data_IF_505870199093
#
_entry.id   IF_505870199093
#
_cell.length_a   1.000
_cell.length_b   1.000
_cell.length_c   1.000
_cell.angle_alpha   90.00
_cell.angle_beta   90.00
_cell.angle_gamma   90.00
#
_symmetry.space_group_name_H-M   'P 1'
#
loop_
_entity.id
_entity.type
_entity.pdbx_description
1 polymer ?
#
# COMPACT_ATOMS: atom_id res chain seq x y z
N UNK A 1 -14.99 2.52 12.98
CA UNK A 1 -14.35 2.57 14.27
C UNK A 1 -13.73 3.87 15.39
N UNK A 2 -13.02 4.26 14.58
CA UNK A 2 -11.91 5.35 14.98
C UNK A 2 -12.68 6.26 14.85
N UNK A 3 -13.51 6.96 14.65
CA UNK A 3 -14.11 8.09 14.85
C UNK A 3 -14.72 8.37 15.93
N UNK A 4 -15.36 6.89 16.48
CA UNK A 4 -16.47 6.33 17.69
C UNK A 4 -14.93 6.77 18.90
N UNK A 5 -13.96 5.63 18.46
CA UNK A 5 -13.06 5.94 19.58
C UNK A 5 -12.52 7.43 20.25
N UNK A 6 -12.21 7.90 19.30
CA UNK A 6 -11.94 9.49 18.93
C UNK A 6 -12.72 10.62 19.93
N UNK A 7 -14.11 10.36 19.26
CA UNK A 7 -15.26 10.81 20.29
C UNK A 7 -15.60 10.28 21.90
N UNK A 8 -15.43 9.33 21.67
CA UNK A 8 -15.12 8.89 23.87
C UNK A 8 -13.88 8.94 24.28
N UNK A 9 -12.96 9.69 22.95
CA UNK A 9 -10.95 9.69 24.12
C UNK A 9 -10.63 8.30 24.16
N UNK A 10 -11.16 7.53 23.62
CA UNK A 10 -10.76 5.83 23.91
C UNK A 10 -9.18 5.55 23.31
N UNK A 11 -8.49 5.33 23.81
CA UNK A 11 -7.08 4.99 23.13
C UNK A 11 -6.91 3.78 22.14
N UNK A 12 -6.24 3.62 20.81
CA UNK A 12 -6.10 2.61 19.77
C UNK A 12 -4.91 2.91 19.25
N UNK A 13 -4.87 1.19 18.51
CA UNK A 13 -3.61 1.27 17.73
C UNK A 13 -4.05 2.04 16.01
N UNK A 14 -3.00 2.05 15.77
CA UNK A 14 -3.26 2.71 14.01
C UNK A 14 -3.77 4.50 13.91
N UNK A 15 -3.70 4.13 12.54
CA UNK A 15 -3.80 5.70 11.72
C UNK A 15 -5.01 6.26 12.44
N UNK A 16 -5.28 7.28 12.56
CA UNK A 16 -6.77 8.37 12.49
C UNK A 16 -7.62 8.61 11.64
N UNK A 17 -8.78 8.72 11.78
CA UNK A 17 -9.77 8.99 10.64
C UNK A 17 -9.96 9.90 9.69
N UNK A 18 -8.85 10.49 9.35
CA UNK A 18 -8.75 11.36 8.18
C UNK A 18 -7.66 10.30 7.42
N UNK A 19 -6.62 9.53 8.05
CA UNK A 19 -5.71 9.19 7.34
C UNK A 19 -6.06 7.31 6.67
N UNK A 20 -7.61 7.30 7.56
CA UNK A 20 -8.12 5.84 7.03
C UNK A 20 -8.99 6.06 5.94
N UNK A 21 -10.33 7.31 5.84
CA UNK A 21 -10.64 8.03 4.93
C UNK A 21 -9.59 7.87 3.70
N UNK A 22 -8.67 8.96 3.57
CA UNK A 22 -7.92 9.12 2.76
C UNK A 22 -7.26 8.14 1.89
N UNK A 23 -6.77 6.78 2.92
CA UNK A 23 -6.24 5.88 2.24
C UNK A 23 -7.19 4.80 1.36
N UNK A 24 -8.63 5.03 2.18
CA UNK A 24 -9.77 4.03 1.11
C UNK A 24 -10.15 4.93 -0.11
N UNK A 25 -9.93 5.94 -0.37
CA UNK A 25 -10.19 6.78 -1.18
C UNK A 25 -8.93 7.06 -2.63
N UNK A 26 -8.34 5.82 -3.32
CA UNK A 26 -7.79 6.11 -4.18
C UNK A 26 -7.11 7.27 -4.97
N UNK A 27 -8.28 8.23 -5.25
CA UNK A 27 -8.10 8.93 -5.53
C UNK A 27 -7.73 10.05 -5.24
N UNK A 28 -7.77 10.17 -4.05
CA UNK A 28 -7.48 11.46 -3.30
C UNK A 28 -6.02 11.32 -2.63
N UNK A 29 -5.67 9.71 -2.26
CA UNK A 29 -4.46 9.51 -2.19
C UNK A 29 -3.60 9.64 -3.26
N UNK A 30 -3.49 9.02 -4.17
CA UNK A 30 -2.92 9.42 -5.59
C UNK A 30 -2.70 11.37 -5.60
N UNK A 31 -3.69 12.08 -5.03
CA UNK A 31 -4.01 13.39 -5.47
C UNK A 31 -2.34 13.98 -4.30
N UNK A 32 -2.35 13.57 -3.22
CA UNK A 32 -1.79 13.75 -1.91
C UNK A 32 -0.61 13.17 -2.38
N UNK A 33 0.06 11.99 -2.74
CA UNK A 33 1.32 11.45 -3.48
C UNK A 33 2.01 12.21 -4.82
N UNK A 34 0.47 12.93 -5.69
CA UNK A 34 1.46 13.56 -6.58
C UNK A 34 1.67 14.60 -6.34
N UNK A 35 0.90 15.60 -5.48
CA UNK A 35 1.03 17.12 -4.80
C UNK A 35 2.27 17.35 -3.92
N UNK A 36 3.40 15.71 -3.41
CA UNK A 36 4.50 15.40 -2.90
C UNK A 36 5.69 14.95 -3.80
N UNK A 37 5.17 14.75 -5.36
CA UNK A 37 6.20 14.49 -5.97
C UNK A 37 6.83 13.03 -5.86
N UNK A 38 5.98 12.36 -5.24
CA UNK A 38 5.76 10.89 -4.78
C UNK A 38 5.38 9.77 -6.11
N UNK A 39 6.24 9.38 -6.86
CA UNK A 39 5.55 8.60 -7.90
C UNK A 39 4.64 7.79 -8.01
N UNK A 40 3.56 7.90 -8.74
CA UNK A 40 1.86 6.90 -8.90
C UNK A 40 1.88 6.77 -10.21
N UNK A 41 1.50 5.74 -10.85
CA UNK A 41 0.98 6.01 -11.79
C UNK A 41 0.21 7.05 -12.80
N UNK A 42 0.25 7.49 -13.77
CA UNK A 42 -0.64 8.35 -14.23
C UNK A 42 -2.20 8.15 -13.95
N UNK A 43 -3.09 9.16 -13.79
CA UNK A 43 -4.77 8.51 -13.65
C UNK A 43 -5.76 9.29 -14.27
N UNK A 44 -6.68 9.01 -14.13
CA UNK A 44 -8.35 9.56 -14.58
C UNK A 44 -9.19 8.96 -13.38
N UNK A 45 -9.65 9.31 -13.27
CA UNK A 45 -11.07 9.38 -12.45
C UNK A 45 -12.65 9.51 -13.24
N UNK A 46 -13.42 8.54 -13.19
CA UNK A 46 -14.42 8.66 -14.54
C UNK A 46 -15.49 8.16 -13.30
N UNK A 47 -16.47 9.19 -13.82
CA UNK A 47 -18.10 9.22 -13.05
C UNK A 47 -18.88 8.65 -13.90
N UNK A 48 -18.58 8.97 -14.92
CA UNK A 48 -19.74 8.29 -16.22
C UNK A 48 -18.57 7.85 -17.56
N UNK A 49 -19.48 6.64 -18.04
CA UNK A 49 -18.88 5.44 -19.10
C UNK A 49 -18.50 6.70 -19.98
N UNK A 50 -19.59 8.17 -20.47
CA UNK A 50 -19.33 8.58 -21.64
C UNK A 50 -18.14 9.85 -21.72
N UNK A 51 -17.27 9.70 -20.66
CA UNK A 51 -16.29 10.67 -20.60
C UNK A 51 -15.35 10.19 -21.14
N UNK A 52 -14.67 11.60 -22.05
CA UNK A 52 -13.54 11.25 -22.79
C UNK A 52 -12.36 10.94 -21.53
N UNK A 53 -11.54 9.92 -22.92
CA UNK A 53 -10.47 9.23 -21.87
C UNK A 53 -9.20 10.76 -22.35
N UNK A 54 -8.39 10.86 -21.26
CA UNK A 54 -7.34 12.35 -20.88
C UNK A 54 -6.17 11.65 -22.06
N UNK A 55 -5.89 13.01 -23.53
CA UNK A 55 -5.16 12.70 -24.27
C UNK A 55 -3.83 11.63 -23.79
N UNK A 56 -3.33 12.21 -22.30
CA UNK A 56 -1.95 12.16 -21.85
C UNK A 56 -2.17 10.25 -21.28
N UNK A 57 -3.21 9.64 -20.94
CA UNK A 57 -3.23 8.74 -21.03
C UNK A 57 -3.41 7.31 -22.16
N UNK A 58 -2.77 6.72 -21.96
CA UNK A 58 -2.00 5.44 -23.18
C UNK A 58 -2.45 4.26 -22.51
N UNK A 59 -2.98 3.49 -23.84
CA UNK A 59 -3.24 1.86 -23.07
C UNK A 59 -1.74 1.03 -23.34
N UNK A 60 -1.45 0.40 -22.32
CA UNK A 60 -2.60 -0.69 -21.61
C UNK A 60 -2.94 0.54 -20.30
N UNK A 61 -4.34 0.38 -19.93
CA UNK A 61 -4.85 0.64 -18.34
C UNK A 61 -5.41 -0.04 -17.67
N UNK A 62 -5.09 0.54 -16.36
CA UNK A 62 -5.74 -0.52 -15.42
C UNK A 62 -7.26 -0.16 -14.57
N UNK A 63 -7.63 -0.70 -14.50
CA UNK A 63 -9.49 0.29 -14.07
C UNK A 63 -9.83 -0.90 -13.22
N UNK A 64 -10.03 0.05 -11.64
CA UNK A 64 -10.49 -0.67 -10.74
C UNK A 64 -11.54 0.47 -9.86
N UNK A 65 -12.34 0.22 -9.11
CA UNK A 65 -13.44 1.08 -8.10
C UNK A 65 -12.11 1.90 -7.32
N UNK A 66 -12.71 3.08 -7.16
CA UNK A 66 -12.12 4.34 -6.00
C UNK A 66 -12.00 3.62 -5.00
N UNK A 67 -12.85 3.32 -4.50
CA UNK A 67 -12.53 3.11 -2.76
C UNK A 67 -13.04 1.52 -2.12
N UNK A 68 -12.54 0.49 -3.08
CA UNK A 68 -12.75 -0.93 -2.47
C UNK A 68 -11.27 -1.15 -2.03
N UNK A 69 -11.41 -1.77 -1.17
CA UNK A 69 -9.95 -3.08 -0.26
C UNK A 69 -9.65 -4.16 -0.61
N UNK A 70 -8.48 -4.32 -0.03
CA UNK A 70 -8.60 -6.25 -0.12
C UNK A 70 -8.60 -6.42 -1.69
N UNK A 71 -8.15 -5.52 -3.02
CA UNK A 71 -8.32 -6.49 -4.29
C UNK A 71 -9.72 -6.45 -5.12
N UNK A 72 -11.02 -6.00 -4.21
CA UNK A 72 -11.99 -5.99 -4.54
C UNK A 72 -12.30 -5.67 -5.70
N UNK A 73 -13.14 -5.82 -6.98
CA UNK A 73 -12.84 -5.07 -8.06
C UNK A 73 -11.92 -5.28 -9.08
N UNK A 74 -10.95 -5.84 -8.81
CA UNK A 74 -9.76 -6.00 -9.59
C UNK A 74 -9.87 -7.44 -10.20
N UNK A 75 -9.46 -7.81 -11.43
CA UNK A 75 -9.07 -8.96 -11.92
C UNK A 75 -8.56 -9.26 -13.44
N UNK A 76 -8.46 -9.70 -14.19
CA UNK A 76 -7.99 -10.31 -15.60
C UNK A 76 -8.39 -8.75 -16.06
N UNK A 77 -9.43 -9.11 -16.32
CA UNK A 77 -10.22 -7.91 -17.31
C UNK A 77 -10.33 -6.38 -16.79
N UNK A 78 -9.08 -5.95 -15.55
CA UNK A 78 -9.10 -4.50 -15.06
C UNK A 78 -8.00 -4.37 -15.92
N UNK A 79 -7.30 -4.73 -16.34
CA UNK A 79 -5.94 -4.46 -18.17
C UNK A 79 -6.94 -4.73 -19.05
N UNK A 80 -7.13 -3.41 -19.67
CA UNK A 80 -7.33 -2.97 -20.52
C UNK A 80 -6.63 -2.35 -21.76
N UNK A 81 -6.77 -2.66 -23.11
CA UNK A 81 -5.98 -2.81 -24.38
C UNK A 81 -6.68 -1.30 -25.50
N UNK A 82 -7.59 -1.33 -24.99
CA UNK A 82 -8.56 -0.37 -26.42
C UNK A 82 -9.70 -0.14 -25.77
N UNK A 83 -10.40 1.42 -25.75
CA UNK A 83 -11.56 2.26 -26.02
C UNK A 83 -12.87 1.54 -25.93
N UNK A 84 -12.83 0.66 -26.52
CA UNK A 84 -13.89 -0.61 -26.10
C UNK A 84 -13.85 -1.77 -24.86
N UNK A 85 -12.79 -2.20 -24.52
CA UNK A 85 -12.31 -3.06 -23.36
C UNK A 85 -12.51 -1.83 -21.98
N UNK A 86 -12.10 -0.50 -22.42
CA UNK A 86 -12.25 0.83 -21.04
C UNK A 86 -13.48 1.13 -20.48
N UNK A 87 -14.44 1.22 -21.56
CA UNK A 87 -16.19 1.31 -21.77
C UNK A 87 -16.54 0.47 -20.52
N UNK A 88 -16.20 -1.21 -21.37
CA UNK A 88 -17.03 -2.31 -20.58
C UNK A 88 -16.82 -2.28 -19.34
N UNK A 89 -15.36 -2.45 -18.93
CA UNK A 89 -15.09 -2.27 -17.50
C UNK A 89 -15.15 -1.46 -16.49
N UNK A 90 -15.47 0.13 -17.61
CA UNK A 90 -15.86 1.06 -16.79
C UNK A 90 -17.50 1.07 -15.98
N UNK A 91 -18.36 0.06 -17.25
CA UNK A 91 -19.89 -0.43 -16.96
C UNK A 91 -19.95 -1.11 -15.46
N UNK A 92 -19.08 -2.09 -15.57
CA UNK A 92 -19.05 -3.17 -14.95
C UNK A 92 -18.79 -2.37 -13.45
N UNK A 93 -17.51 -1.62 -13.40
CA UNK A 93 -17.55 -0.77 -12.29
C UNK A 93 -18.59 -0.10 -11.54
N UNK A 94 -19.41 0.46 -12.70
CA UNK A 94 -20.48 1.66 -11.58
C UNK A 94 -21.73 0.41 -11.81
N UNK A 95 -22.22 -0.05 -12.37
CA UNK A 95 -23.38 -1.48 -11.99
C UNK A 95 -23.00 -2.16 -10.82
N UNK A 96 -21.92 -2.43 -10.68
CA UNK A 96 -21.12 -3.34 -9.43
C UNK A 96 -21.02 -2.91 -8.43
N UNK A 97 -20.78 -1.59 -8.32
CA UNK A 97 -19.71 -0.92 -6.88
C UNK A 97 -20.58 0.45 -6.86
N UNK A 98 -21.05 1.18 -7.32
CA UNK A 98 -22.18 2.28 -7.33
C UNK A 98 -21.18 3.87 -6.79
N UNK A 99 -19.82 3.48 -7.89
CA UNK A 99 -18.75 4.75 -7.32
C UNK A 99 -18.02 4.84 -8.65
N UNK A 100 -17.38 5.96 -8.30
CA UNK A 100 -16.45 5.89 -9.67
C UNK A 100 -15.07 5.14 -9.50
N UNK A 101 -14.73 5.09 -10.56
CA UNK A 101 -13.93 3.75 -11.65
C UNK A 101 -12.25 4.81 -11.45
N UNK A 102 -11.38 4.65 -11.18
CA UNK A 102 -10.42 5.02 -11.22
C UNK A 102 -9.50 4.39 -12.32
N UNK A 103 -8.97 4.56 -13.39
CA UNK A 103 -8.54 4.27 -14.66
C UNK A 103 -6.62 4.86 -14.66
N UNK A 104 -5.98 4.36 -14.75
CA UNK A 104 -4.36 4.62 -14.42
C UNK A 104 -3.48 3.80 -15.27
N UNK A 105 -2.77 4.23 -15.59
CA UNK A 105 -1.45 3.83 -16.90
C UNK A 105 -0.94 2.72 -16.43
N UNK A 106 -0.94 1.30 -16.41
CA UNK A 106 -0.38 -0.06 -15.86
C UNK A 106 0.35 -0.10 -15.85
N UNK A 107 1.21 -0.23 -14.76
CA UNK A 107 3.00 -0.72 -14.97
C UNK A 107 2.81 -1.86 -15.17
N UNK A 108 4.08 -2.45 -16.23
CA UNK A 108 3.51 -3.74 -16.51
C UNK A 108 5.18 -3.85 -15.42
N UNK A 109 5.60 -5.06 -14.32
CA UNK A 109 6.78 -5.40 -13.93
C UNK A 109 6.39 -6.21 -12.62
N UNK A 110 7.67 -5.81 -11.59
CA UNK A 110 7.24 -6.72 -10.29
C UNK A 110 6.32 -5.99 -9.20
N UNK A 111 5.68 -6.68 -8.71
CA UNK A 111 4.77 -6.26 -7.62
C UNK A 111 5.24 -6.95 -6.29
N UNK A 112 5.57 -5.51 -5.19
CA UNK A 112 6.71 -5.35 -3.97
C UNK A 112 5.86 -4.83 -3.43
N UNK A 113 5.97 -4.81 -2.00
CA UNK A 113 5.28 -4.15 -0.76
C UNK A 113 6.39 -4.25 0.57
N UNK A 114 5.81 -2.94 0.98
CA UNK A 114 7.07 -2.73 1.97
C UNK A 114 6.26 -2.71 3.72
N UNK A 115 6.14 -2.41 4.30
CA UNK A 115 5.66 -2.15 5.60
C UNK A 115 6.86 -1.96 6.52
N UNK A 116 6.16 -1.11 7.22
CA UNK A 116 6.75 -0.45 8.62
C UNK A 116 5.94 -0.35 9.87
N UNK A 117 6.78 -0.12 11.42
CA UNK A 117 6.01 -0.07 12.30
C UNK A 117 6.97 1.08 13.52
N UNK A 118 6.49 1.99 13.84
CA UNK A 118 6.80 3.28 14.25
C UNK A 118 5.94 4.65 14.32
N UNK A 119 6.51 5.30 14.86
CA UNK A 119 6.21 7.15 14.65
C UNK A 119 7.12 7.98 14.33
N UNK A 120 6.64 8.97 13.27
CA UNK A 120 7.84 9.88 13.24
C UNK A 120 7.61 10.84 14.33
N UNK A 121 9.20 11.25 14.56
CA UNK A 121 9.63 11.60 16.32
C UNK A 121 8.84 12.42 16.79
N UNK A 122 7.41 12.07 17.85
CA UNK A 122 7.49 12.73 18.53
C UNK A 122 8.24 13.33 19.88
N UNK A 123 8.65 14.10 20.20
CA UNK A 123 9.30 14.56 21.47
C UNK A 123 9.14 12.86 23.00
N UNK A 124 8.43 12.18 22.97
CA UNK A 124 8.12 10.92 23.73
C UNK A 124 8.99 9.86 23.00
N UNK A 125 8.98 9.63 21.48
CA UNK A 125 10.05 8.92 21.14
C UNK A 125 11.26 8.85 21.38
N UNK A 126 11.94 9.76 22.08
CA UNK A 126 13.57 10.05 22.21
C UNK A 126 14.40 9.00 22.83
N UNK A 127 13.36 7.37 22.97
CA UNK A 127 14.05 6.29 24.07
C UNK A 127 14.52 5.44 23.25
N UNK A 128 14.37 5.37 21.42
CA UNK A 128 14.86 4.32 20.81
C UNK A 128 16.18 4.99 20.40
N UNK A 129 17.09 3.83 20.45
CA UNK A 129 18.86 3.90 19.59
C UNK A 129 18.46 4.68 18.59
N UNK A 130 18.67 5.70 18.52
CA UNK A 130 18.76 6.33 17.04
C UNK A 130 19.91 5.72 16.14
N UNK A 131 19.71 5.04 15.12
CA UNK A 131 20.95 4.96 13.97
C UNK A 131 21.01 6.71 13.87
N UNK A 132 22.17 7.17 14.45
CA UNK A 132 22.33 8.62 14.17
C UNK A 132 23.13 8.66 12.94
N UNK A 133 23.22 7.64 11.58
CA UNK A 133 23.78 7.62 10.53
C UNK A 133 22.35 7.77 9.40
N UNK A 134 21.12 7.15 10.23
CA UNK A 134 19.62 7.01 9.30
C UNK A 134 19.03 8.53 9.00
N UNK A 135 19.13 9.09 7.64
CA UNK A 135 18.13 10.16 7.31
C UNK A 135 16.68 10.33 8.15
N UNK A 136 16.60 11.57 8.52
CA UNK A 136 15.76 12.29 9.56
C UNK A 136 14.19 11.85 9.25
N UNK A 137 14.34 11.51 8.21
CA UNK A 137 12.89 11.09 8.01
C UNK A 137 12.55 9.05 8.48
N UNK A 138 13.58 8.70 8.52
CA UNK A 138 12.97 7.25 9.56
C UNK A 138 13.35 7.36 10.61
N UNK A 139 13.75 8.54 11.15
CA UNK A 139 13.77 8.67 12.87
C UNK A 139 12.16 8.48 13.44
N UNK A 140 12.32 7.22 14.31
CA UNK A 140 11.25 6.29 14.88
C UNK A 140 10.78 5.58 13.89
N UNK A 141 11.39 5.23 12.97
CA UNK A 141 10.11 3.99 12.17
C UNK A 141 11.08 2.81 11.74
N UNK A 142 10.84 1.94 12.16
CA UNK A 142 11.19 0.59 11.41
C UNK A 142 10.46 0.64 10.41
N UNK A 143 11.62 -0.13 9.61
CA UNK A 143 11.02 -0.28 8.24
C UNK A 143 11.88 -1.70 7.34
N UNK A 144 10.21 -2.78 7.19
CA UNK A 144 10.61 -4.35 6.78
C UNK A 144 11.74 -4.52 5.47
N UNK A 145 12.23 -5.61 5.35
CA UNK A 145 12.23 -5.88 4.06
C UNK A 145 11.23 -5.82 3.26
N UNK A 146 11.61 -5.70 1.99
CA UNK A 146 10.50 -5.67 0.96
C UNK A 146 10.23 -6.91 0.68
N UNK A 147 8.94 -7.36 0.57
CA UNK A 147 8.52 -8.90 0.43
C UNK A 147 8.04 -7.98 -1.35
N UNK A 148 8.14 -9.24 -2.55
CA UNK A 148 7.77 -9.83 -3.53
C UNK A 148 7.08 -10.62 -3.80
N UNK A 149 5.84 -10.50 -4.46
CA UNK A 149 4.97 -11.31 -4.97
C UNK A 149 5.57 -12.12 -6.49
N UNK A 150 5.83 -13.71 -6.01
CA UNK A 150 6.51 -14.27 -7.16
C UNK A 150 5.41 -14.49 -8.39
N UNK A 151 4.78 -13.68 -9.60
CA UNK A 151 3.77 -14.19 -10.23
C UNK A 151 3.94 -14.75 -11.16
N UNK A 152 5.40 -15.20 -11.32
CA UNK A 152 5.99 -16.46 -12.19
C UNK A 152 5.16 -18.05 -12.00
N UNK A 153 4.90 -18.04 -11.33
CA UNK A 153 3.97 -19.33 -10.12
C UNK A 153 2.58 -19.15 -10.15
N UNK A 154 2.37 -18.46 -10.89
CA UNK A 154 0.68 -18.28 -10.73
C UNK A 154 0.11 -18.29 -12.00
N UNK A 155 -0.87 -19.06 -12.43
CA UNK A 155 -1.10 -18.71 -13.74
C UNK A 155 -1.26 -17.65 -14.85
N UNK A 156 -0.94 -17.80 -16.22
CA UNK A 156 -1.17 -16.72 -17.04
C UNK A 156 -2.01 -16.22 -17.60
N UNK A 157 -3.19 -16.42 -16.70
CA UNK A 157 -4.71 -15.51 -16.61
C UNK A 157 -5.17 -15.12 -15.88
N UNK A 158 -3.67 -14.80 -14.92
CA UNK A 158 -4.03 -13.55 -13.70
C UNK A 158 -3.00 -12.35 -14.43
N UNK A 159 -3.15 -12.42 -15.70
CA UNK A 159 -2.19 -11.18 -16.42
C UNK A 159 -0.84 -10.44 -15.74
N UNK A 160 -0.55 -11.23 -14.57
CA UNK A 160 0.38 -10.46 -13.72
C UNK A 160 0.12 -9.44 -12.73
N UNK A 161 -1.24 -9.77 -12.34
CA UNK A 161 -1.93 -8.89 -10.89
C UNK A 161 -2.42 -9.84 -10.10
N UNK A 162 -1.94 -8.86 -9.16
CA UNK A 162 -2.08 -9.91 -7.53
C UNK A 162 -3.45 -9.46 -6.92
N UNK A 163 -4.06 -10.21 -7.80
CA UNK A 163 -5.59 -10.41 -7.78
C UNK A 163 -6.69 -10.89 -5.62
N UNK A 164 -7.08 -10.39 -5.55
CA UNK A 164 -7.82 -11.22 -4.73
C UNK A 164 -8.46 -12.50 -4.66
N UNK A 165 -8.57 -13.34 -5.86
CA UNK A 165 -8.68 -14.71 -6.13
C UNK A 165 -7.08 -15.47 -5.93
N UNK A 166 -6.20 -14.95 -6.25
CA UNK A 166 -5.08 -15.62 -5.63
C UNK A 166 -5.17 -15.22 -4.10
N UNK A 167 -5.09 -13.85 -3.54
CA UNK A 167 -4.95 -13.96 -2.50
C UNK A 167 -5.78 -14.95 -1.24
N UNK A 168 -7.31 -15.33 -1.62
CA UNK A 168 -7.97 -16.12 -1.08
C UNK A 168 -8.20 -17.15 -1.48
N UNK A 169 -8.38 -17.54 -2.37
CA UNK A 169 -8.40 -19.07 -3.36
C UNK A 169 -7.18 -20.16 -3.81
N UNK A 170 -5.94 -19.18 -3.93
CA UNK A 170 -4.52 -20.14 -4.13
C UNK A 170 -4.03 -19.63 -3.28
N UNK A 171 -4.62 -19.81 -1.99
CA UNK A 171 -3.66 -19.08 -0.66
C UNK A 171 -2.41 -20.22 -0.08
N UNK A 172 -2.79 -21.47 -0.65
CA UNK A 172 -2.28 -22.30 0.26
C UNK A 172 -0.53 -22.85 -1.02
N UNK A 173 -0.51 -21.85 -2.11
CA UNK A 173 0.84 -21.86 -2.81
C UNK A 173 1.52 -20.45 -3.19
N UNK A 174 1.33 -19.92 -1.63
CA UNK A 174 1.84 -18.52 -1.72
C UNK A 174 3.62 -18.69 -2.10
N UNK A 175 3.64 -17.63 -3.25
CA UNK A 175 4.46 -17.46 -3.58
C UNK A 175 5.61 -16.07 -3.21
N UNK A 176 5.98 -16.01 -1.81
CA UNK A 176 6.49 -14.55 -1.68
C UNK A 176 8.15 -14.83 -1.28
N UNK A 177 9.00 -13.81 -1.85
CA UNK A 177 9.84 -13.50 -1.72
C UNK A 177 10.80 -12.65 -1.11
N UNK A 178 11.15 -12.94 0.66
CA UNK A 178 11.34 -11.66 1.53
C UNK A 178 12.54 -12.29 2.15
N UNK A 179 13.35 -11.68 2.20
CA UNK A 179 13.43 -10.33 1.54
C UNK A 179 13.56 -10.42 0.13
N UNK A 180 13.12 -9.31 -0.58
CA UNK A 180 13.15 -9.26 -2.63
C UNK A 180 14.27 -9.14 -2.86
N UNK A 181 14.43 -9.96 -3.87
CA UNK A 181 15.84 -9.81 -4.66
C UNK A 181 16.34 -8.32 -5.73
N UNK A 182 16.54 -7.35 -5.05
CA UNK A 182 16.58 -5.79 -5.34
C UNK A 182 17.58 -5.53 -5.03
N UNK A 183 18.50 -4.74 -6.19
CA UNK A 183 19.97 -3.96 -5.66
C UNK A 183 19.25 -3.29 -4.36
N UNK A 184 20.29 -3.04 -3.85
CA UNK A 184 20.38 -2.07 -2.28
C UNK A 184 20.16 -0.96 -3.16
N UNK A 185 20.21 -0.02 -3.93
CA UNK A 185 20.14 1.03 -4.55
C UNK A 185 18.54 1.25 -4.25
N UNK A 186 17.87 0.27 -5.02
CA UNK A 186 16.33 0.43 -5.31
C UNK A 186 15.42 -0.20 -4.13
N UNK A 187 16.52 -0.71 -3.03
CA UNK A 187 16.04 -1.07 -1.47
C UNK A 187 15.99 0.38 -1.04
N UNK A 188 17.18 0.82 -0.93
CA UNK A 188 17.06 2.30 -0.34
C UNK A 188 15.90 3.43 -1.45
N UNK A 189 15.84 3.49 -2.39
CA UNK A 189 14.41 4.09 -2.92
C UNK A 189 12.82 4.00 -2.29
N UNK A 190 12.86 2.42 -1.68
CA UNK A 190 11.77 2.57 -1.45
C UNK A 190 11.37 2.16 -0.50
N UNK A 191 12.33 2.16 0.71
CA UNK A 191 12.89 2.44 2.07
C UNK A 191 11.92 4.23 2.38
N UNK A 192 13.09 4.95 1.26
CA UNK A 192 13.00 6.29 1.20
C UNK A 192 10.93 6.59 0.56
N UNK A 193 10.64 5.69 -0.13
CA UNK A 193 8.74 6.21 -0.38
C UNK A 193 8.27 5.37 0.49
N UNK A 194 8.49 4.57 0.99
CA UNK A 194 7.74 4.06 2.43
C UNK A 194 7.98 5.31 3.48
N UNK A 195 8.70 5.64 3.95
CA UNK A 195 8.44 6.75 5.01
C UNK A 195 7.98 8.06 4.01
N UNK A 196 8.35 8.37 3.13
CA UNK A 196 7.68 9.59 2.51
C UNK A 196 6.17 9.49 2.76
N UNK A 197 5.26 8.08 2.42
CA UNK A 197 4.16 8.43 2.04
C UNK A 197 3.90 8.04 3.74
N UNK A 198 4.17 7.37 4.26
CA UNK A 198 3.43 7.17 5.77
C UNK A 198 3.66 8.63 6.41
N UNK A 199 4.70 9.56 6.02
CA UNK A 199 4.60 10.64 6.84
C UNK A 199 3.46 11.95 6.05
N UNK A 200 3.83 11.78 4.54
CA UNK A 200 2.61 12.69 4.17
C UNK A 200 0.63 12.37 3.88
N UNK A 201 0.60 11.12 4.27
CA UNK A 201 -0.57 10.36 4.63
C UNK A 201 -1.27 10.45 6.06
N UNK A 202 0.06 11.14 6.75
CA UNK A 202 -0.46 10.95 8.41
C UNK A 202 -0.81 9.97 8.91
N UNK A 203 -0.23 8.66 8.50
CA UNK A 203 -0.03 7.17 9.03
C UNK A 203 0.82 7.37 10.49
N UNK A 204 0.12 6.27 11.31
CA UNK A 204 0.31 5.82 12.38
C UNK A 204 0.48 4.84 13.01
N UNK A 205 1.96 4.53 13.80
CA UNK A 205 1.78 3.11 14.29
C UNK A 205 2.22 2.01 13.83
N UNK A 206 1.58 1.59 12.52
CA UNK A 206 2.20 1.01 11.36
C UNK A 206 1.83 1.29 10.28
N UNK A 207 1.97 0.61 8.87
CA UNK A 207 1.60 0.52 7.62
C UNK A 207 2.38 -0.06 6.67
N UNK A 208 1.56 -0.21 5.50
CA UNK A 208 2.12 -1.05 4.46
C UNK A 208 1.93 -0.39 3.15
N UNK A 209 3.28 0.27 2.38
CA UNK A 209 3.06 0.36 0.67
C UNK A 209 3.19 -0.31 0.01
N UNK A 210 2.51 -0.16 -1.29
CA UNK A 210 2.42 -1.58 -2.67
C UNK A 210 3.06 -0.51 -3.50
N UNK A 211 4.09 -0.89 -4.14
CA UNK A 211 4.52 -0.83 -5.08
C UNK A 211 4.45 -1.72 -6.53
N UNK A 212 4.96 -0.74 -7.26
CA UNK A 212 4.81 -1.65 -8.89
C UNK A 212 6.40 -1.11 -9.72
N UNK A 213 6.79 -2.14 -9.99
CA UNK A 213 8.56 -1.62 -10.74
C UNK A 213 7.69 -1.64 -11.95
N UNK A 214 8.01 -0.63 -12.97
CA UNK A 214 8.05 -0.63 -14.02
C UNK A 214 9.15 -1.78 -14.67
N UNK A 215 9.70 -2.48 -15.40
CA UNK A 215 10.08 -3.47 -16.13
C UNK A 215 10.60 -2.87 -16.94
N UNK A 216 9.77 -1.67 -18.05
CA UNK A 216 9.98 -0.48 -19.19
C UNK A 216 11.33 0.45 -18.62
N UNK A 217 11.04 0.62 -17.12
CA UNK A 217 11.67 2.39 -16.92
C UNK A 217 12.58 1.62 -15.76
N UNK A 218 13.65 0.99 -15.85
CA UNK A 218 14.72 0.77 -14.67
C UNK A 218 13.99 -0.21 -13.64
N UNK A 219 13.29 -0.65 -13.54
CA UNK A 219 12.45 -1.49 -12.53
C UNK A 219 12.36 0.12 -11.32
N UNK A 220 11.83 1.12 -11.92
CA UNK A 220 11.46 2.47 -11.24
C UNK A 220 10.18 2.22 -10.81
N UNK A 221 10.24 2.28 -8.51
CA UNK A 221 8.69 2.34 -8.51
C UNK A 221 7.52 2.81 -8.71
N UNK A 222 6.26 2.53 -8.63
CA UNK A 222 5.30 3.36 -8.62
C UNK A 222 4.31 2.92 -7.33
N UNK A 223 4.15 3.79 -6.73
CA UNK A 223 3.50 3.92 -5.11
C UNK A 223 1.62 3.54 -5.94
N UNK A 224 1.37 2.51 -5.37
CA UNK A 224 -0.52 1.38 -5.67
C UNK A 224 -1.25 2.06 -5.02
N UNK A 225 -0.99 1.85 -3.73
CA UNK A 225 -1.15 2.34 -2.42
C UNK A 225 -0.65 1.95 -1.15
N UNK A 226 -1.49 2.93 -0.23
CA UNK A 226 -1.05 3.08 0.99
C UNK A 226 -2.14 2.25 1.93
N UNK A 227 -1.61 0.81 2.98
CA UNK A 227 -2.43 0.18 3.87
C UNK A 227 -1.96 0.75 5.41
N UNK A 228 -2.82 1.66 5.86
CA UNK A 228 -2.55 2.25 6.89
C UNK A 228 -3.37 1.29 8.57
N UNK A 229 -3.91 -0.13 7.84
CA UNK A 229 -4.43 -0.94 8.68
C UNK A 229 -3.74 -2.01 7.80
N UNK A 230 -2.47 -2.62 8.03
CA UNK A 230 -2.39 -3.82 7.32
C UNK A 230 -2.58 -5.49 8.38
N UNK A 231 -2.60 -6.27 7.14
CA UNK A 231 -3.55 -7.80 8.08
C UNK A 231 -1.94 -8.07 8.68
N UNK A 232 -2.67 -8.70 9.79
CA UNK A 232 -1.56 -9.17 11.28
C UNK A 232 -1.68 -10.45 11.47
N UNK A 233 -2.66 -11.02 10.54
CA UNK A 233 -2.95 -12.80 10.41
C UNK A 233 -1.21 -13.51 10.05
N UNK A 234 -1.14 -14.22 11.78
CA UNK A 234 0.47 -14.78 11.09
C UNK A 234 0.67 -15.88 10.77
N UNK A 235 2.08 -15.87 9.92
CA UNK A 235 2.00 -16.81 8.79
C UNK A 235 1.43 -16.50 7.23
N UNK A 236 0.54 -15.48 7.23
CA UNK A 236 -0.25 -15.17 6.22
C UNK A 236 0.14 -13.39 5.49
N UNK A 237 -0.16 -12.98 6.77
CA UNK A 237 -0.22 -11.36 5.95
C UNK A 237 1.10 -11.01 5.99
N UNK A 238 1.09 -10.03 4.65
CA UNK A 238 2.79 -9.79 4.06
C UNK A 238 3.13 -8.70 5.62
N UNK A 239 2.44 -8.07 6.36
CA UNK A 239 3.16 -7.61 7.22
C UNK A 239 3.91 -8.30 8.63
N UNK A 240 3.36 -9.47 8.88
CA UNK A 240 4.08 -10.39 9.06
C UNK A 240 5.29 -11.07 8.88
N UNK A 241 4.94 -11.97 7.64
CA UNK A 241 6.24 -12.45 7.00
C UNK A 241 7.24 -11.58 6.88
N UNK A 242 7.31 -10.02 6.16
CA UNK A 242 8.02 -8.73 6.66
C UNK A 242 8.75 -8.85 7.85
N UNK A 243 7.90 -9.04 8.90
CA UNK A 243 8.55 -8.92 10.34
C UNK A 243 9.48 -10.16 10.37
N UNK A 244 8.77 -11.47 10.11
CA UNK A 244 9.99 -12.38 10.59
C UNK A 244 10.88 -12.47 9.67
N UNK A 245 11.06 -12.19 8.64
CA UNK A 245 11.95 -11.86 7.50
C UNK A 245 13.41 -11.17 8.47
N UNK A 246 12.57 -10.41 9.08
CA UNK A 246 13.43 -9.57 10.05
C UNK A 246 13.74 -9.39 11.34
N UNK A 247 13.70 -11.24 11.45
CA UNK A 247 14.00 -11.64 12.60
C UNK A 247 13.04 -11.23 13.91
N UNK A 248 11.93 -10.45 13.82
CA UNK A 248 10.93 -10.59 14.40
C UNK A 248 10.32 -11.66 14.71
N UNK A 249 9.73 -12.56 16.34
CA UNK A 249 8.64 -12.88 16.68
C UNK A 249 7.19 -12.00 16.49
N UNK A 250 6.26 -12.97 16.08
CA UNK A 250 4.78 -12.27 16.15
C UNK A 250 4.23 -11.69 17.44
N UNK A 251 5.19 -12.05 18.16
CA UNK A 251 4.23 -11.03 19.34
C UNK A 251 5.29 -10.03 19.38
N UNK A 252 6.18 -9.84 19.33
CA UNK A 252 7.27 -9.23 19.21
C UNK A 252 6.97 -7.56 18.23
N UNK A 253 6.22 -8.37 16.87
CA UNK A 253 5.35 -6.94 16.31
C UNK A 253 4.06 -6.36 16.63
N UNK A 254 3.51 -7.61 17.17
CA UNK A 254 2.00 -6.80 17.79
C UNK A 254 2.06 -6.03 19.33
N UNK A 255 3.22 -6.34 19.80
CA UNK A 255 3.38 -5.68 21.07
C UNK A 255 4.88 -4.12 20.48
N UNK A 256 5.01 -4.04 19.59
CA UNK A 256 5.78 -2.66 19.44
C UNK A 256 4.68 -2.17 18.48
N UNK A 257 3.40 -2.33 17.53
CA UNK A 257 2.50 -1.70 17.38
C UNK A 257 1.62 -1.11 18.86
N UNK A 258 1.70 -1.99 19.62
CA UNK A 258 0.79 -1.59 20.53
C UNK A 258 1.69 -0.59 21.36
N UNK A 259 3.27 -0.63 21.98
CA UNK A 259 3.89 0.29 22.46
C UNK A 259 3.80 1.38 21.85
N UNK A 260 3.78 1.78 20.30
CA UNK A 260 3.95 2.91 19.50
C UNK A 260 2.61 3.27 20.20
N UNK A 261 1.55 3.14 19.74
CA UNK A 261 0.21 3.81 20.75
C UNK A 261 0.54 4.13 22.12
N UNK A 262 0.76 3.59 22.64
CA UNK A 262 0.67 3.79 23.85
C UNK A 262 1.89 4.85 24.56
N UNK A 263 3.15 5.06 23.88
CA UNK A 263 3.61 6.12 24.02
C UNK A 263 3.08 7.47 23.17
N UNK A 264 2.10 7.70 22.31
CA UNK A 264 1.51 8.36 21.67
C UNK A 264 0.47 8.92 22.57
N UNK A 265 0.10 8.16 23.12
CA UNK A 265 -1.24 8.82 24.41
C UNK A 265 -0.41 8.68 25.68
N UNK A 266 0.29 8.69 25.90
CA UNK A 266 0.99 8.78 27.17
C UNK A 266 0.73 7.75 28.01
N UNK A 267 0.52 6.34 28.02
CA UNK A 267 0.13 5.28 28.44
C UNK A 267 1.21 4.15 28.84
N UNK A 268 2.37 5.13 28.80
CA UNK A 268 4.12 3.89 28.63
C UNK A 268 3.74 3.56 30.42
N UNK A 269 3.84 2.08 30.75
CA UNK A 269 3.82 1.83 32.11
C UNK A 269 4.70 2.19 32.72
N UNK A 270 4.43 2.33 33.81
CA UNK A 270 5.58 2.97 34.75
C UNK A 270 6.30 1.62 35.64
#
# INVERSE_FOLDING_TARGET
>A
MPAILEMLRIPYTGSRVMTLALALDKPMTKRVLAYHDLPTPAFQVFERVTEPLDASLQFPLFVKPSREGTGMGVGPDSVVHDEAQLRRQLERVFERYDQPALVERFIEGREVTMGLVGNLVSPAARRMPDDENAPRIFKGLHIFPALEVDMGKYPIEEAGIYTNRIKVELAEDFHYLCPAPLPESLMEDLRWYTAAVFRVTGCMDVSRVDFRLDMHDNNKPYILEVNPLPGLNPGYSDLCIEAAAAGWTYEGLINRILDEAAGRYGLEQG
#
